data_IF_335507312494
#
_entry.id   IF_335507312494
#
_cell.length_a   1.000
_cell.length_b   1.000
_cell.length_c   1.000
_cell.angle_alpha   90.00
_cell.angle_beta   90.00
_cell.angle_gamma   90.00
#
_symmetry.space_group_name_H-M   'P 1'
#
loop_
_entity.id
_entity.type
_entity.pdbx_description
1 polymer ?
#
# COMPACT_ATOMS: atom_id res chain seq x y z
N UNK A 1 50.18 40.18 -7.42
CA UNK A 1 51.09 39.29 -8.53
C UNK A 1 52.27 38.86 -7.67
N UNK A 2 52.81 37.40 -7.72
CA UNK A 2 51.47 36.39 -8.23
C UNK A 2 52.23 35.13 -7.57
N UNK A 3 51.22 33.91 -6.89
CA UNK A 3 52.34 32.53 -6.63
C UNK A 3 52.72 31.74 -7.69
N UNK A 4 53.51 30.79 -7.63
CA UNK A 4 54.04 29.64 -7.86
C UNK A 4 54.65 28.95 -7.20
N UNK A 5 54.51 27.74 -6.60
CA UNK A 5 53.75 27.07 -6.77
C UNK A 5 53.93 25.25 -6.26
N UNK A 6 53.48 24.64 -5.58
CA UNK A 6 53.72 23.44 -4.86
C UNK A 6 53.44 22.25 -5.24
N UNK A 7 54.03 21.47 -6.36
CA UNK A 7 53.81 19.95 -6.64
C UNK A 7 53.01 19.20 -5.50
N UNK A 8 51.97 18.87 -5.37
CA UNK A 8 51.24 17.40 -4.38
C UNK A 8 51.42 16.44 -5.49
N UNK A 9 51.82 15.33 -4.94
CA UNK A 9 51.72 13.85 -5.54
C UNK A 9 50.15 13.60 -5.40
N UNK A 10 49.82 12.46 -6.46
CA UNK A 10 48.30 12.08 -6.46
C UNK A 10 48.20 11.61 -5.51
N UNK A 11 47.24 11.50 -4.64
CA UNK A 11 46.64 10.94 -3.91
C UNK A 11 45.06 9.92 -4.66
N UNK A 12 45.87 8.73 -4.50
CA UNK A 12 44.99 7.45 -5.36
C UNK A 12 42.81 8.10 -4.79
N UNK A 13 42.26 8.52 -5.61
CA UNK A 13 40.77 8.72 -5.90
C UNK A 13 40.45 6.99 -6.28
N UNK A 14 39.67 6.43 -4.96
CA UNK A 14 39.26 4.58 -5.23
C UNK A 14 37.93 5.40 -5.76
N UNK A 15 37.93 5.05 -6.93
CA UNK A 15 36.26 5.15 -7.58
C UNK A 15 35.58 4.02 -7.62
N UNK A 16 35.15 3.82 -6.34
CA UNK A 16 34.20 2.65 -5.91
C UNK A 16 32.65 3.18 -6.16
N UNK A 17 32.34 3.55 -7.16
CA UNK A 17 31.25 4.42 -7.48
C UNK A 17 30.64 2.44 -7.57
N UNK A 18 30.20 2.23 -6.74
CA UNK A 18 29.33 0.65 -6.76
C UNK A 18 27.83 1.34 -6.99
N UNK A 19 27.89 0.73 -8.44
CA UNK A 19 26.70 1.14 -8.64
C UNK A 19 25.45 -0.32 -8.21
N UNK A 20 24.78 0.65 -7.32
CA UNK A 20 23.90 -0.44 -6.39
C UNK A 20 23.13 -1.31 -7.29
N UNK A 21 23.04 -2.26 -7.75
CA UNK A 21 22.33 -2.88 -8.69
C UNK A 21 21.08 -3.50 -8.23
N UNK A 22 19.83 -2.54 -8.77
CA UNK A 22 18.73 -2.50 -7.53
C UNK A 22 18.26 -4.27 -8.49
N UNK A 23 17.83 -5.02 -7.13
CA UNK A 23 17.86 -6.16 -6.66
C UNK A 23 16.02 -6.37 -7.46
N UNK A 24 15.85 -7.24 -8.65
CA UNK A 24 13.96 -6.98 -9.07
C UNK A 24 14.22 -8.33 -9.10
N UNK A 25 12.86 -9.06 -8.96
CA UNK A 25 12.23 -10.33 -9.36
C UNK A 25 12.82 -11.09 -10.33
N UNK A 26 13.71 -10.74 -11.54
CA UNK A 26 14.30 -11.39 -12.27
C UNK A 26 15.03 -12.32 -11.31
N UNK A 27 15.88 -12.26 -10.23
CA UNK A 27 16.25 -13.34 -8.88
C UNK A 27 14.78 -14.36 -8.54
N UNK A 28 14.83 -15.54 -8.68
CA UNK A 28 13.94 -15.99 -7.81
C UNK A 28 13.85 -15.92 -6.28
N UNK A 29 15.40 -15.84 -5.77
CA UNK A 29 15.61 -15.12 -3.87
C UNK A 29 14.55 -13.99 -4.35
N UNK A 30 14.54 -12.90 -4.87
CA UNK A 30 13.78 -11.52 -4.82
C UNK A 30 12.16 -12.15 -4.69
N UNK A 31 11.79 -13.12 -5.70
CA UNK A 31 10.41 -13.68 -5.86
C UNK A 31 10.06 -14.39 -4.93
N UNK A 32 10.97 -14.95 -4.10
CA UNK A 32 10.67 -15.72 -3.13
C UNK A 32 10.82 -15.03 -1.99
N UNK A 33 11.31 -13.91 -2.04
CA UNK A 33 11.20 -13.01 -0.27
C UNK A 33 9.57 -12.11 -0.76
N UNK A 34 9.08 -11.78 -1.80
CA UNK A 34 7.92 -11.48 -2.21
C UNK A 34 6.64 -12.55 -1.95
N UNK A 35 6.49 -13.39 -2.38
CA UNK A 35 5.87 -14.45 -2.32
C UNK A 35 5.92 -14.69 -0.86
N UNK A 36 6.83 -14.94 -0.10
CA UNK A 36 6.88 -15.22 1.05
C UNK A 36 6.30 -14.20 2.19
N UNK A 37 5.98 -13.04 1.56
CA UNK A 37 5.76 -11.67 2.29
C UNK A 37 4.31 -11.68 2.06
N UNK A 38 3.79 -11.93 0.93
CA UNK A 38 2.22 -12.59 0.51
C UNK A 38 1.79 -13.30 1.02
N UNK A 39 2.51 -14.60 1.28
CA UNK A 39 1.89 -15.81 2.12
C UNK A 39 1.31 -15.25 3.29
N UNK A 40 2.36 -14.69 4.34
CA UNK A 40 1.89 -14.06 5.57
C UNK A 40 0.81 -13.02 5.38
N UNK A 41 0.81 -12.43 4.57
CA UNK A 41 -0.20 -11.17 4.25
C UNK A 41 -1.60 -11.64 4.16
N UNK A 42 -1.59 -12.25 3.38
CA UNK A 42 -2.46 -13.37 2.87
C UNK A 42 -3.57 -14.37 4.08
N UNK A 43 -2.70 -14.53 4.77
CA UNK A 43 -2.64 -15.39 5.59
C UNK A 43 -3.47 -14.96 6.90
N UNK A 44 -2.98 -13.19 7.31
CA UNK A 44 -3.51 -12.70 8.18
C UNK A 44 -4.72 -12.26 8.11
N UNK A 45 -4.87 -11.81 6.69
CA UNK A 45 -5.89 -11.24 6.15
C UNK A 45 -7.19 -12.03 6.41
N UNK A 46 -7.32 -13.21 6.39
CA UNK A 46 -8.58 -14.58 6.48
C UNK A 46 -8.31 -14.53 7.82
N UNK A 47 -7.34 -14.63 8.73
CA UNK A 47 -7.82 -14.28 9.78
C UNK A 47 -8.90 -13.02 10.33
N UNK A 48 -8.22 -11.88 10.07
CA UNK A 48 -8.83 -10.46 10.15
C UNK A 48 -10.85 -10.54 9.57
N UNK A 49 -10.98 -10.76 8.36
CA UNK A 49 -12.19 -11.18 7.93
C UNK A 49 -12.65 -12.08 8.70
N UNK A 50 -12.06 -13.18 9.42
CA UNK A 50 -12.89 -14.14 10.29
C UNK A 50 -13.44 -13.32 11.43
N UNK A 51 -12.41 -12.46 12.09
CA UNK A 51 -12.53 -11.84 13.48
C UNK A 51 -13.49 -10.44 12.92
N UNK A 52 -13.64 -9.65 11.64
CA UNK A 52 -14.64 -8.81 11.51
C UNK A 52 -16.02 -9.34 11.74
N UNK A 53 -16.35 -8.64 13.04
CA UNK A 53 -18.06 -9.13 12.96
C UNK A 53 -18.88 -8.03 13.71
N UNK A 54 -20.01 -8.21 14.33
CA UNK A 54 -20.83 -7.21 14.75
C UNK A 54 -20.38 -7.67 16.54
N UNK A 55 -20.21 -5.78 16.79
CA UNK A 55 -19.85 -5.98 18.21
C UNK A 55 -17.88 -5.82 18.72
N UNK A 56 -17.63 -6.25 17.68
CA UNK A 56 -15.86 -6.36 17.79
C UNK A 56 -15.57 -4.34 17.77
N UNK A 57 -14.18 -4.60 18.58
CA UNK A 57 -13.77 -2.88 18.50
C UNK A 57 -12.67 -3.26 17.34
N UNK A 58 -12.67 -2.06 16.62
CA UNK A 58 -11.64 -1.96 15.48
C UNK A 58 -10.28 -1.63 15.85
N UNK A 59 -9.62 -1.29 16.84
CA UNK A 59 -8.56 -0.77 17.50
C UNK A 59 -8.17 -2.33 17.73
N UNK A 60 -9.13 -3.20 17.96
CA UNK A 60 -8.65 -4.29 18.61
C UNK A 60 -8.06 -5.64 17.09
N UNK A 61 -9.03 -5.33 16.27
CA UNK A 61 -8.77 -6.04 14.98
C UNK A 61 -7.32 -5.79 14.44
N UNK A 62 -7.18 -3.93 14.42
CA UNK A 62 -5.57 -3.52 14.49
C UNK A 62 -4.68 -4.47 14.95
N UNK A 63 -4.48 -4.05 16.46
CA UNK A 63 -3.65 -4.99 17.23
C UNK A 63 -3.36 -6.29 17.13
N UNK A 64 -4.25 -7.33 16.77
CA UNK A 64 -4.84 -8.31 15.89
C UNK A 64 -3.72 -8.64 14.68
N UNK A 65 -3.97 -7.98 13.87
CA UNK A 65 -3.26 -7.90 12.54
C UNK A 65 -2.06 -7.69 12.92
N UNK A 66 -1.55 -7.06 13.82
CA UNK A 66 -0.02 -5.76 13.54
C UNK A 66 0.56 -7.10 14.21
N UNK A 67 0.13 -7.74 15.85
CA UNK A 67 0.04 -8.95 15.90
C UNK A 67 0.51 -10.49 15.27
N UNK A 68 -0.17 -10.59 14.58
CA UNK A 68 -0.67 -11.72 13.73
C UNK A 68 1.04 -11.79 12.94
N UNK A 69 1.27 -10.69 12.26
CA UNK A 69 1.78 -10.28 11.26
C UNK A 69 3.37 -10.64 11.43
N UNK A 70 3.86 -9.76 12.77
CA UNK A 70 4.98 -10.26 13.43
C UNK A 70 5.31 -11.60 13.90
N UNK A 71 4.13 -12.24 14.41
CA UNK A 71 4.46 -13.42 15.21
C UNK A 71 5.02 -14.62 13.85
N UNK A 72 4.02 -14.19 12.48
CA UNK A 72 4.47 -15.27 11.44
C UNK A 72 6.14 -14.46 10.93
N UNK A 73 6.48 -13.30 11.13
CA UNK A 73 7.35 -12.53 10.20
C UNK A 73 8.76 -12.90 10.63
N UNK A 74 8.48 -13.83 12.38
CA UNK A 74 9.66 -13.93 13.23
C UNK A 74 9.81 -14.81 12.83
N UNK A 75 8.80 -16.08 11.95
CA UNK A 75 9.06 -17.47 11.79
C UNK A 75 10.19 -17.67 10.93
N UNK A 76 10.19 -16.56 9.90
CA UNK A 76 10.90 -16.89 8.55
C UNK A 76 12.29 -16.18 8.17
N UNK A 77 12.97 -16.32 7.67
CA UNK A 77 14.68 -16.07 7.39
C UNK A 77 15.01 -15.95 9.12
N UNK A 78 15.19 -17.14 9.14
CA UNK A 78 15.94 -17.13 11.02
C UNK A 78 17.30 -17.04 10.59
N UNK A 79 17.62 -17.16 10.09
CA UNK A 79 19.27 -18.05 9.65
C UNK A 79 20.19 -16.81 9.22
N UNK A 80 19.16 -15.78 8.60
CA UNK A 80 20.03 -14.74 8.16
C UNK A 80 19.68 -13.45 9.14
N UNK A 81 20.78 -13.21 10.47
CA UNK A 81 20.38 -11.83 10.74
C UNK A 81 20.52 -10.45 10.59
N UNK A 82 20.64 -10.42 9.30
CA UNK A 82 20.65 -9.09 8.86
C UNK A 82 19.39 -8.82 7.88
N UNK A 83 18.54 -9.79 7.77
CA UNK A 83 17.19 -9.50 6.65
C UNK A 83 16.61 -8.73 7.33
N UNK A 84 15.92 -7.93 7.11
CA UNK A 84 15.07 -7.03 7.34
C UNK A 84 13.53 -7.03 6.80
N UNK A 85 12.83 -7.79 8.02
CA UNK A 85 11.72 -7.86 7.94
C UNK A 85 10.73 -7.02 9.18
N UNK A 86 9.23 -6.98 8.69
CA UNK A 86 9.02 -6.00 9.47
C UNK A 86 7.30 -5.51 8.65
N UNK A 87 6.33 -4.98 9.22
CA UNK A 87 5.26 -4.51 8.82
C UNK A 87 5.69 -3.36 7.84
N UNK A 88 5.22 -3.49 6.58
CA UNK A 88 5.30 -2.32 5.88
C UNK A 88 4.30 -1.37 5.46
N UNK A 89 2.90 -1.87 6.32
CA UNK A 89 1.58 -1.11 5.72
C UNK A 89 0.84 -1.90 7.55
N UNK A 90 0.78 -1.00 8.16
CA UNK A 90 0.05 -1.96 9.64
C UNK A 90 -1.45 -1.70 9.30
N UNK A 91 -2.40 -2.32 10.36
CA UNK A 91 -3.58 -2.91 9.85
C UNK A 91 -4.77 -1.67 10.50
N UNK A 92 -5.36 -1.71 8.97
CA UNK A 92 -6.06 -0.44 8.70
C UNK A 92 -7.19 -0.87 8.53
N UNK A 93 -8.21 -0.15 9.30
CA UNK A 93 -9.97 -0.91 9.10
C UNK A 93 -10.86 -0.29 9.00
N UNK A 94 -10.99 0.31 7.73
CA UNK A 94 -11.80 1.46 7.32
C UNK A 94 -13.43 1.30 7.74
N UNK A 95 -14.04 1.69 7.87
CA UNK A 95 -15.89 1.58 8.11
C UNK A 95 -16.34 2.38 6.93
N UNK A 96 -17.04 1.93 6.17
CA UNK A 96 -17.91 2.73 5.85
C UNK A 96 -17.42 3.60 4.78
N UNK A 97 -17.86 5.22 5.70
CA UNK A 97 -17.32 6.39 4.48
C UNK A 97 -16.11 6.86 4.73
N UNK A 98 -15.03 5.80 5.73
CA UNK A 98 -14.02 6.14 6.24
C UNK A 98 -13.33 5.35 4.37
N UNK A 99 -11.89 5.89 4.36
CA UNK A 99 -11.72 5.59 2.63
C UNK A 99 -10.42 4.46 2.97
N UNK A 100 -9.76 4.35 3.76
CA UNK A 100 -8.24 3.83 4.22
C UNK A 100 -7.85 4.13 5.65
N UNK A 101 -6.85 3.35 5.80
CA UNK A 101 -5.86 3.87 6.93
C UNK A 101 -6.35 3.73 8.04
N UNK A 102 -7.39 3.81 8.43
CA UNK A 102 -8.09 4.15 9.66
C UNK A 102 -7.23 2.85 10.99
N UNK A 103 -6.36 2.97 11.72
CA UNK A 103 -5.89 2.61 12.92
C UNK A 103 -5.72 3.10 14.00
N UNK A 104 -6.72 3.54 14.68
CA UNK A 104 -7.01 4.19 15.99
C UNK A 104 -6.63 3.86 17.10
N UNK A 105 -5.32 4.89 17.86
CA UNK A 105 -4.43 4.82 19.00
C UNK A 105 -5.49 4.08 20.12
N UNK A 106 -5.15 3.35 21.37
CA UNK A 106 -5.56 3.23 22.56
C UNK A 106 -6.14 4.25 23.37
N UNK A 107 -5.82 5.43 22.80
CA UNK A 107 -6.34 6.47 23.40
C UNK A 107 -7.42 7.59 22.68
N UNK A 108 -7.81 7.19 21.48
CA UNK A 108 -9.19 7.63 20.87
C UNK A 108 -10.23 6.90 21.32
N UNK A 109 -11.45 7.13 20.90
CA UNK A 109 -12.62 6.74 21.43
C UNK A 109 -12.71 5.12 20.69
N UNK A 110 -13.34 4.27 21.42
CA UNK A 110 -13.48 2.93 20.91
C UNK A 110 -14.59 3.08 19.84
N UNK A 111 -14.21 2.65 18.58
CA UNK A 111 -15.01 2.16 17.52
C UNK A 111 -15.39 0.87 16.95
N UNK A 112 -16.97 0.59 17.81
CA UNK A 112 -17.55 -0.70 17.75
C UNK A 112 -18.33 -1.10 16.19
N UNK A 113 -17.88 -2.04 15.31
CA UNK A 113 -18.23 -2.74 14.13
C UNK A 113 -19.79 -2.98 14.18
N UNK A 114 -20.27 -2.86 13.44
CA UNK A 114 -22.05 -3.40 13.40
C UNK A 114 -22.30 -4.03 12.23
N UNK A 115 -23.56 -5.17 12.55
CA UNK A 115 -24.30 -5.74 10.89
C UNK A 115 -23.98 -4.62 10.16
N UNK A 116 -24.67 -4.87 8.81
CA UNK A 116 -24.75 -4.16 7.71
C UNK A 116 -23.58 -3.09 7.21
N UNK A 117 -22.62 -3.36 8.42
CA UNK A 117 -21.62 -2.68 8.36
C UNK A 117 -20.50 -2.65 6.92
N UNK A 118 -19.94 -1.85 5.95
CA UNK A 118 -19.02 -2.12 5.00
C UNK A 118 -17.92 -2.14 5.79
N UNK A 119 -17.02 -2.91 5.65
CA UNK A 119 -15.68 -3.06 6.52
C UNK A 119 -14.28 -3.19 5.48
N UNK A 120 -13.40 -1.88 5.47
CA UNK A 120 -12.26 -2.39 4.36
C UNK A 120 -11.30 -2.68 5.73
N UNK A 121 -10.03 -3.48 5.01
CA UNK A 121 -9.04 -4.41 6.05
C UNK A 121 -8.33 -3.95 4.86
N UNK A 122 -7.01 -3.24 5.30
CA UNK A 122 -5.38 -3.20 4.53
C UNK A 122 -4.36 -3.16 5.69
N UNK A 123 -3.63 -3.61 4.96
CA UNK A 123 -2.47 -4.45 6.05
C UNK A 123 -1.11 -4.88 4.81
N UNK A 124 -0.37 -4.80 5.95
CA UNK A 124 0.96 -5.37 4.64
C UNK A 124 2.78 -5.41 5.08
N UNK A 125 3.12 -6.68 4.99
CA UNK A 125 4.72 -6.69 5.19
C UNK A 125 5.23 -6.55 4.18
N UNK A 126 6.95 -6.39 4.66
CA UNK A 126 8.26 -6.50 4.28
C UNK A 126 9.34 -7.68 4.65
N UNK A 127 9.77 -8.42 3.66
CA UNK A 127 11.02 -8.95 3.53
C UNK A 127 12.18 -8.94 2.79
N UNK A 128 13.29 -8.22 3.14
CA UNK A 128 14.24 -7.38 3.19
C UNK A 128 14.23 -6.08 2.39
N UNK A 129 13.02 -5.37 2.35
CA UNK A 129 12.36 -4.54 2.09
C UNK A 129 11.89 -4.64 0.80
N UNK A 130 11.86 -5.82 0.25
CA UNK A 130 10.20 -6.69 -0.79
C UNK A 130 9.17 -6.43 0.06
N UNK A 131 8.16 -5.44 -0.60
CA UNK A 131 6.82 -5.25 -0.30
C UNK A 131 5.72 -6.16 -0.41
N UNK A 132 4.50 -6.52 0.69
CA UNK A 132 3.62 -7.57 -0.09
C UNK A 132 2.23 -6.58 0.94
N UNK A 133 1.64 -5.71 0.16
CA UNK A 133 0.15 -4.89 0.72
C UNK A 133 -0.97 -6.07 0.27
N UNK A 134 -2.14 -5.88 1.05
CA UNK A 134 -3.14 -6.47 0.50
C UNK A 134 -4.86 -5.45 1.30
N UNK A 135 -5.35 -5.35 0.23
CA UNK A 135 -6.57 -5.14 1.03
C UNK A 135 -7.96 -5.70 0.47
N UNK A 136 -8.79 -6.10 1.48
CA UNK A 136 -10.12 -6.74 1.24
C UNK A 136 -11.48 -5.56 1.80
N UNK A 137 -12.43 -5.82 0.97
CA UNK A 137 -13.57 -5.14 1.98
C UNK A 137 -14.70 -6.59 1.82
N UNK A 138 -15.23 -6.07 3.34
CA UNK A 138 -16.13 -7.02 3.84
C UNK A 138 -17.16 -6.35 4.07
N UNK A 139 -18.82 -6.99 4.08
CA UNK A 139 -19.92 -6.47 4.57
C UNK A 139 -20.09 -7.51 6.08
N UNK A 140 -20.07 -6.79 7.04
CA UNK A 140 -20.59 -7.72 8.36
C UNK A 140 -22.14 -8.50 8.03
N UNK A 141 -22.22 -9.32 8.37
CA UNK A 141 -24.00 -10.62 8.54
C UNK A 141 -23.93 -10.83 6.92
N UNK A 142 -22.68 -10.60 6.31
CA UNK A 142 -23.06 -10.83 4.50
C UNK A 142 -23.01 -12.59 4.68
N UNK A 143 -23.70 -13.28 4.01
CA UNK A 143 -24.02 -14.55 3.65
C UNK A 143 -24.31 -14.88 2.49
N UNK A 144 -24.35 -16.17 2.33
CA UNK A 144 -24.73 -16.61 1.08
C UNK A 144 -26.07 -16.60 0.84
N UNK A 145 -27.63 -16.88 1.63
CA UNK A 145 -28.33 -16.90 2.18
C UNK A 145 -28.74 -15.12 2.46
N UNK A 146 -27.67 -14.47 2.98
CA UNK A 146 -27.83 -12.77 3.70
C UNK A 146 -27.02 -11.82 2.67
N UNK A 147 -28.03 -12.13 1.02
CA UNK A 147 -26.97 -11.08 0.17
C UNK A 147 -27.18 -9.51 0.21
N UNK A 148 -25.98 -9.33 -0.07
CA UNK A 148 -25.66 -7.76 -0.38
C UNK A 148 -26.80 -7.34 -1.69
N UNK A 149 -26.91 -5.98 -1.16
CA UNK A 149 -28.16 -5.55 -2.54
C UNK A 149 -28.04 -4.24 -3.36
N UNK A 150 -28.31 -3.89 -4.31
CA UNK A 150 -28.36 -2.53 -4.31
C UNK A 150 -27.08 -1.37 -4.88
N UNK A 151 -27.04 -0.34 -4.69
CA UNK A 151 -25.73 0.48 -4.30
C UNK A 151 -24.81 -0.22 -3.69
N UNK A 152 -24.56 -0.80 -2.44
CA UNK A 152 -23.39 -1.77 -1.70
C UNK A 152 -22.98 -2.78 -3.02
N UNK A 153 -23.55 -3.70 -3.04
CA UNK A 153 -23.24 -4.93 -4.06
C UNK A 153 -23.06 -4.30 -5.20
N UNK A 154 -23.74 -2.74 -6.05
CA UNK A 154 -22.97 -2.37 -7.32
C UNK A 154 -21.55 -1.90 -7.50
N UNK A 155 -21.15 -1.57 -6.19
CA UNK A 155 -19.83 -0.71 -5.81
C UNK A 155 -18.49 -1.78 -5.64
N UNK A 156 -19.13 -2.71 -4.70
CA UNK A 156 -18.52 -4.04 -4.54
C UNK A 156 -18.51 -4.70 -5.65
N UNK A 157 -18.98 -5.12 -6.86
CA UNK A 157 -18.58 -5.72 -8.16
C UNK A 157 -18.35 -4.66 -8.94
N UNK A 158 -18.31 -3.80 -8.72
CA UNK A 158 -17.47 -2.69 -9.57
C UNK A 158 -15.73 -2.51 -9.34
N UNK A 159 -15.59 -2.49 -8.01
CA UNK A 159 -14.30 -2.72 -7.53
C UNK A 159 -13.39 -3.60 -8.00
N UNK A 160 -14.11 -4.50 -7.45
CA UNK A 160 -13.68 -6.29 -8.32
C UNK A 160 -13.51 -6.70 -9.54
N UNK A 161 -13.95 -6.17 -10.57
CA UNK A 161 -14.68 -6.02 -11.71
C UNK A 161 -13.42 -5.40 -12.57
N UNK A 162 -12.78 -3.66 -12.03
CA UNK A 162 -11.70 -3.28 -12.42
C UNK A 162 -10.91 -3.68 -11.84
N UNK A 163 -10.17 -4.28 -10.34
CA UNK A 163 -9.49 -5.05 -10.19
C UNK A 163 -8.98 -5.74 -10.94
N UNK A 164 -9.69 -6.73 -11.28
CA UNK A 164 -9.56 -7.69 -12.52
C UNK A 164 -9.18 -7.22 -13.89
N UNK A 165 -9.96 -6.14 -14.03
CA UNK A 165 -9.38 -6.13 -15.41
C UNK A 165 -8.12 -5.19 -15.64
N UNK A 166 -7.95 -4.03 -14.44
CA UNK A 166 -6.48 -3.97 -14.18
C UNK A 166 -5.26 -5.13 -14.40
N UNK A 167 -5.61 -5.70 -13.48
CA UNK A 167 -4.84 -6.77 -13.39
C UNK A 167 -3.90 -8.06 -14.59
N UNK A 168 -5.56 -7.58 -15.45
CA UNK A 168 -5.25 -8.06 -16.41
C UNK A 168 -4.84 -7.38 -17.96
N UNK A 169 -4.98 -5.93 -17.86
CA UNK A 169 -3.97 -5.05 -18.37
C UNK A 169 -2.26 -4.54 -17.98
N UNK A 170 -1.94 -4.93 -16.80
CA UNK A 170 -0.96 -4.99 -15.82
C UNK A 170 0.04 -5.94 -16.77
N UNK A 171 0.67 -5.95 -18.09
CA UNK A 171 1.30 -6.26 -19.12
C UNK A 171 2.24 -5.83 -19.70
N UNK A 172 3.49 -6.27 -20.15
CA UNK A 172 4.58 -5.08 -20.16
C UNK A 172 4.53 -4.49 -21.73
N UNK A 173 5.12 -3.57 -21.86
CA UNK A 173 4.83 -2.89 -23.30
C UNK A 173 3.34 -2.72 -23.94
N UNK A 174 2.58 -3.41 -23.59
CA UNK A 174 1.31 -3.42 -24.52
C UNK A 174 0.54 -2.50 -24.00
N UNK A 175 0.35 -2.27 -22.38
CA UNK A 175 -0.91 -1.00 -22.11
C UNK A 175 0.06 -0.13 -21.28
N UNK A 176 -0.23 1.22 -21.38
CA UNK A 176 -0.06 2.59 -20.42
C UNK A 176 -0.84 2.44 -19.09
N UNK A 177 -0.37 3.06 -18.37
CA UNK A 177 -1.27 3.68 -17.09
C UNK A 177 -2.19 4.33 -17.60
N UNK A 178 -2.34 5.54 -18.07
CA UNK A 178 -3.81 5.94 -18.61
C UNK A 178 -4.71 4.87 -19.12
N UNK A 179 -4.62 3.80 -19.96
CA UNK A 179 -5.75 2.75 -20.18
C UNK A 179 -6.36 2.42 -19.31
N UNK A 180 -5.36 1.54 -18.56
CA UNK A 180 -5.75 1.38 -17.35
C UNK A 180 -7.13 2.29 -16.47
N UNK A 181 -6.20 3.63 -16.19
CA UNK A 181 -7.39 4.49 -15.50
C UNK A 181 -8.44 4.43 -16.65
N UNK A 182 -8.59 4.77 -17.61
CA UNK A 182 -9.68 4.92 -18.24
C UNK A 182 -10.40 3.31 -19.00
N UNK A 183 -10.21 2.06 -18.07
CA UNK A 183 -10.79 1.05 -17.55
C UNK A 183 -11.26 0.97 -16.63
N UNK A 184 -11.06 1.41 -15.98
CA UNK A 184 -11.54 1.73 -14.48
C UNK A 184 -12.36 2.54 -14.25
N UNK A 185 -12.44 3.55 -15.26
CA UNK A 185 -13.79 4.77 -15.88
C UNK A 185 -14.76 3.87 -16.15
N UNK A 186 -14.10 3.35 -16.88
CA UNK A 186 -15.84 2.16 -18.07
C UNK A 186 -16.53 1.60 -17.24
N UNK A 187 -15.70 1.11 -15.94
CA UNK A 187 -16.40 -0.04 -15.34
C UNK A 187 -17.28 0.30 -14.66
N UNK A 188 -16.33 1.31 -13.79
CA UNK A 188 -17.24 2.02 -12.43
C UNK A 188 -18.89 2.82 -12.87
N UNK A 189 -18.77 3.44 -14.39
CA UNK A 189 -19.98 3.89 -15.12
C UNK A 189 -21.17 2.74 -15.75
N UNK A 190 -20.17 1.55 -15.70
CA UNK A 190 -21.68 0.43 -15.51
C UNK A 190 -22.60 0.04 -14.54
N UNK A 191 -21.40 0.47 -13.57
CA UNK A 191 -22.22 -0.24 -12.37
C UNK A 191 -22.53 1.09 -11.56
N UNK A 192 -22.95 2.61 -12.37
CA UNK A 192 -23.48 3.67 -11.97
C UNK A 192 -22.70 3.96 -10.87
N UNK A 193 -21.25 3.84 -10.29
CA UNK A 193 -20.30 4.31 -9.50
C UNK A 193 -19.27 5.11 -10.14
N UNK A 194 -18.44 5.83 -9.08
CA UNK A 194 -17.35 6.93 -9.47
C UNK A 194 -16.16 6.26 -8.88
N UNK A 195 -14.79 6.70 -9.33
CA UNK A 195 -13.22 5.78 -8.46
C UNK A 195 -13.27 6.80 -7.98
N UNK A 196 -12.17 6.88 -6.99
CA UNK A 196 -11.89 7.86 -5.94
C UNK A 196 -10.82 8.74 -6.60
N UNK A 197 -11.21 10.40 -6.52
CA UNK A 197 -10.50 11.19 -7.11
C UNK A 197 -8.69 10.82 -6.79
N UNK A 198 -8.03 10.78 -7.66
CA UNK A 198 -6.92 11.08 -7.45
C UNK A 198 -5.99 10.24 -6.41
N UNK A 199 -6.77 8.79 -6.21
CA UNK A 199 -6.12 7.78 -5.82
C UNK A 199 -4.92 7.04 -6.74
N UNK A 200 -3.77 6.51 -5.92
CA UNK A 200 -2.60 6.25 -6.71
C UNK A 200 -2.21 4.59 -6.15
N UNK A 201 -1.99 3.70 -7.44
CA UNK A 201 -1.67 2.34 -7.48
C UNK A 201 -0.45 2.75 -8.28
N UNK A 202 0.63 2.23 -7.19
CA UNK A 202 2.23 2.54 -6.97
C UNK A 202 2.83 0.97 -7.87
N UNK A 203 4.03 1.89 -7.98
CA UNK A 203 5.25 0.80 -8.35
C UNK A 203 5.90 0.78 -7.07
N UNK A 204 6.16 -0.94 -6.63
CA UNK A 204 6.85 -1.44 -5.57
C UNK A 204 8.30 -1.18 -6.01
N UNK A 205 9.54 -0.51 -5.46
CA UNK A 205 11.04 -1.13 -5.46
C UNK A 205 11.35 -1.67 -3.95
N UNK A 206 12.87 -1.96 -3.85
CA UNK A 206 13.52 -2.63 -2.16
C UNK A 206 13.15 -1.68 -1.52
N UNK A 207 12.60 -1.24 -0.42
CA UNK A 207 12.41 -0.25 0.49
C UNK A 207 11.10 0.49 -0.01
N UNK A 208 10.94 0.99 -1.19
CA UNK A 208 10.28 1.86 -1.58
C UNK A 208 8.56 1.38 -2.00
N UNK A 209 7.52 1.68 -1.45
CA UNK A 209 6.28 1.44 -1.55
C UNK A 209 5.71 2.56 -2.51
N UNK A 210 5.96 3.79 -2.39
CA UNK A 210 5.46 5.25 -3.30
C UNK A 210 6.93 5.25 -4.34
N UNK A 211 6.77 3.79 -5.43
CA UNK A 211 7.20 4.20 -6.86
C UNK A 211 7.22 5.51 -7.74
N UNK A 212 7.78 5.70 -8.51
CA UNK A 212 7.98 6.51 -9.67
C UNK A 212 6.75 6.81 -10.86
N UNK A 213 6.34 5.24 -10.67
CA UNK A 213 5.48 4.67 -11.97
C UNK A 213 3.98 4.63 -11.05
N UNK A 214 3.10 4.89 -11.67
CA UNK A 214 2.01 5.50 -10.91
C UNK A 214 0.86 4.98 -11.94
N UNK A 215 -0.10 4.52 -11.35
CA UNK A 215 -1.75 4.28 -12.07
C UNK A 215 -2.83 5.06 -11.12
N UNK A 216 -3.29 6.25 -11.64
CA UNK A 216 -4.02 7.24 -11.03
C UNK A 216 -5.35 6.77 -11.64
N UNK A 217 -6.45 6.83 -10.95
CA UNK A 217 -7.71 6.73 -10.40
C UNK A 217 -8.55 8.22 -10.50
N UNK A 218 -9.24 8.08 -11.31
CA UNK A 218 -10.47 9.21 -11.72
C UNK A 218 -9.39 10.77 -11.38
N UNK A 219 -8.46 11.14 -12.24
CA UNK A 219 -7.68 11.88 -12.28
C UNK A 219 -8.32 13.51 -12.22
N UNK A 220 -8.60 14.32 -11.28
CA UNK A 220 -8.75 16.03 -11.38
C UNK A 220 -7.95 16.33 -12.54
N UNK A 221 -8.56 17.53 -12.81
CA UNK A 221 -8.27 18.48 -13.97
C UNK A 221 -6.93 19.11 -13.77
N UNK A 222 -6.20 18.97 -12.49
CA UNK A 222 -4.59 19.23 -12.19
C UNK A 222 -3.94 18.37 -12.46
N UNK A 223 -4.15 17.29 -11.77
CA UNK A 223 -3.38 15.93 -11.40
C UNK A 223 -3.09 15.07 -13.02
N UNK A 224 -4.46 15.34 -13.84
CA UNK A 224 -4.67 14.82 -15.51
C UNK A 224 -3.49 15.69 -16.08
N UNK A 225 -3.00 16.60 -15.91
CA UNK A 225 -1.93 17.67 -16.60
C UNK A 225 -0.57 17.16 -16.29
N UNK A 226 -0.46 17.05 -15.14
CA UNK A 226 0.82 16.65 -13.84
C UNK A 226 1.01 15.41 -14.41
N UNK A 227 0.03 14.59 -14.62
CA UNK A 227 0.35 12.80 -14.61
C UNK A 227 1.70 12.18 -15.43
N UNK A 228 2.37 11.69 -15.54
CA UNK A 228 3.48 11.16 -16.19
C UNK A 228 2.77 10.08 -17.00
N UNK A 229 3.09 9.62 -18.34
CA UNK A 229 2.87 8.52 -18.73
C UNK A 229 3.97 7.54 -18.36
N UNK A 230 3.63 6.28 -18.34
CA UNK A 230 4.24 5.20 -18.03
C UNK A 230 3.99 4.04 -19.19
N UNK A 231 4.54 3.19 -19.74
CA UNK A 231 5.04 1.84 -19.75
C UNK A 231 5.39 0.78 -18.90
N UNK A 232 4.71 -0.38 -18.33
CA UNK A 232 5.06 -1.32 -17.83
C UNK A 232 6.13 -1.99 -18.51
N UNK A 233 7.01 -2.43 -17.52
CA UNK A 233 8.49 -3.33 -18.34
C UNK A 233 8.12 -4.49 -17.06
N UNK A 234 9.55 -5.55 -17.75
CA UNK A 234 9.33 -6.80 -17.25
C UNK A 234 10.60 -6.68 -15.97
N UNK A 235 10.21 -7.69 -15.05
CA UNK A 235 10.03 -7.73 -13.39
C UNK A 235 10.17 -6.34 -12.70
N UNK A 236 8.93 -5.42 -12.90
CA UNK A 236 8.38 -4.35 -12.37
C UNK A 236 7.34 -5.27 -10.99
N UNK A 237 7.11 -4.85 -10.18
CA UNK A 237 6.04 -4.86 -9.05
C UNK A 237 4.90 -3.53 -9.12
N UNK A 238 3.76 -4.08 -8.90
CA UNK A 238 2.49 -2.78 -8.51
C UNK A 238 1.94 -3.51 -7.22
N UNK A 239 1.90 -2.27 -6.64
CA UNK A 239 0.67 -2.78 -5.63
C UNK A 239 -0.30 -1.83 -6.21
N UNK A 240 -1.54 -2.51 -6.83
CA UNK A 240 -2.32 -2.09 -6.85
C UNK A 240 -3.81 -1.85 -6.34
N UNK A 241 -4.30 -1.09 -6.00
CA UNK A 241 -5.26 -0.40 -5.31
C UNK A 241 -6.71 0.44 -5.94
N UNK A 242 -7.64 -0.54 -5.67
CA UNK A 242 -8.68 -0.02 -6.63
C UNK A 242 -9.56 0.78 -5.79
N UNK A 243 -10.03 1.90 -5.50
CA UNK A 243 -11.50 2.62 -4.66
C UNK A 243 -12.35 3.05 -5.88
N UNK A 244 -13.81 2.91 -5.19
CA UNK A 244 -14.95 2.74 -5.91
C UNK A 244 -15.66 3.53 -4.80
N UNK A 245 -16.40 4.22 -5.05
CA UNK A 245 -17.61 5.16 -4.28
C UNK A 245 -18.74 4.82 -4.97
N UNK A 246 -19.55 4.90 -3.71
CA UNK A 246 -21.58 5.27 -4.63
C UNK A 246 -21.88 6.80 -4.35
N UNK A 247 -20.74 7.84 -4.04
CA UNK A 247 -20.84 9.02 -3.63
C UNK A 247 -20.33 9.47 -5.33
N UNK A 248 -19.70 10.91 -5.45
CA UNK A 248 -19.55 11.79 -6.23
C UNK A 248 -17.50 10.76 -6.59
N UNK A 249 -17.22 10.60 -5.97
CA UNK A 249 -15.30 9.87 -5.98
C UNK A 249 -14.88 11.10 -5.17
N UNK A 250 -15.57 12.52 -4.94
CA UNK A 250 -14.81 13.73 -4.11
C UNK A 250 -14.55 13.21 -2.52
N UNK A 251 -13.67 13.73 -2.10
CA UNK A 251 -12.74 12.77 -1.18
C UNK A 251 -12.68 14.83 0.16
N UNK A 252 -13.31 14.18 1.55
CA UNK A 252 -12.84 15.05 2.12
C UNK A 252 -12.20 15.37 3.38
N UNK A 253 -11.45 15.91 4.49
CA UNK A 253 -10.99 15.64 5.79
C UNK A 253 -11.78 15.09 6.87
N UNK A 254 -11.91 14.09 7.38
CA UNK A 254 -12.35 13.97 8.46
C UNK A 254 -11.58 14.40 9.87
N UNK A 255 -12.91 14.86 10.83
CA UNK A 255 -11.96 14.91 12.47
C UNK A 255 -11.48 14.15 13.12
N UNK A 256 -10.77 12.86 12.72
CA UNK A 256 -10.24 11.99 13.25
C UNK A 256 -9.04 11.98 13.21
N UNK A 257 -8.50 11.79 14.23
CA UNK A 257 -6.63 11.74 14.02
C UNK A 257 -5.64 11.25 13.59
N UNK A 258 -4.74 11.49 12.08
CA UNK A 258 -3.65 10.85 11.64
C UNK A 258 -2.77 10.33 12.74
N UNK A 259 -2.51 8.94 12.88
CA UNK A 259 -2.26 7.97 13.51
C UNK A 259 -0.79 7.13 12.78
N UNK A 260 -1.17 7.14 11.56
CA UNK A 260 -0.18 6.45 10.52
C UNK A 260 0.38 7.26 10.06
N UNK A 261 2.00 7.04 9.33
CA UNK A 261 3.08 7.82 9.11
C UNK A 261 3.99 7.92 8.30
N UNK A 262 4.25 8.39 7.33
CA UNK A 262 5.64 7.88 6.26
C UNK A 262 6.97 8.82 6.68
N UNK A 263 7.85 8.04 6.68
CA UNK A 263 9.02 8.73 6.83
C UNK A 263 9.97 9.08 4.94
N UNK A 264 10.28 10.24 4.79
CA UNK A 264 10.72 10.32 3.79
C UNK A 264 12.36 10.56 3.97
N UNK A 265 12.61 9.45 3.62
CA UNK A 265 14.22 9.44 3.49
C UNK A 265 15.11 10.06 3.03
N UNK A 266 14.57 10.77 1.66
CA UNK A 266 15.57 11.90 0.89
C UNK A 266 15.39 13.12 1.81
N UNK A 267 14.45 13.50 2.72
CA UNK A 267 14.46 15.09 3.36
C UNK A 267 14.99 14.60 4.81
N UNK A 268 16.19 15.59 4.36
CA UNK A 268 17.22 15.50 5.45
C UNK A 268 16.93 16.96 6.05
N UNK A 269 16.60 16.75 7.68
CA UNK A 269 16.07 17.81 8.53
C UNK A 269 16.95 17.53 9.77
N UNK A 270 17.38 18.44 10.42
CA UNK A 270 17.64 18.84 12.22
C UNK A 270 17.03 18.61 13.20
N UNK A 271 15.77 17.88 13.11
CA UNK A 271 15.06 17.79 14.54
C UNK A 271 15.84 18.86 15.47
N UNK A 272 15.12 19.76 16.04
CA UNK A 272 15.42 20.62 17.26
C UNK A 272 14.86 20.51 18.30
N UNK A 273 13.74 19.36 18.70
CA UNK A 273 13.19 19.29 19.97
C UNK A 273 13.31 18.25 20.14
N UNK A 274 13.65 17.81 21.25
CA UNK A 274 14.07 16.58 22.25
C UNK A 274 12.82 15.25 21.72
N UNK A 275 11.63 15.72 22.05
CA UNK A 275 10.91 14.88 21.93
C UNK A 275 10.53 14.10 20.29
N UNK A 276 10.69 14.76 19.64
CA UNK A 276 11.22 14.99 17.57
C UNK A 276 11.92 14.05 17.62
N UNK A 277 13.55 14.30 18.26
CA UNK A 277 14.21 13.19 18.05
C UNK A 277 13.74 11.92 18.23
N UNK A 278 13.48 12.13 19.78
CA UNK A 278 12.98 10.41 20.75
C UNK A 278 11.89 9.72 20.32
N UNK A 279 11.42 10.78 19.00
CA UNK A 279 10.31 9.50 17.98
C UNK A 279 10.99 9.20 16.68
N UNK A 280 12.40 10.28 16.29
CA UNK A 280 12.74 9.62 15.24
C UNK A 280 13.98 8.29 15.11
N UNK A 281 14.36 8.40 16.68
CA UNK A 281 15.12 7.46 17.02
C UNK A 281 14.57 6.07 18.15
N UNK A 282 13.17 6.20 17.75
CA UNK A 282 12.35 4.94 18.62
C UNK A 282 11.43 4.16 16.99
N UNK A 283 11.85 5.22 15.61
CA UNK A 283 11.43 4.73 14.75
C UNK A 283 12.57 3.81 14.02
N UNK A 284 13.65 4.55 13.96
CA UNK A 284 14.77 4.05 13.43
C UNK A 284 15.22 2.89 14.06
N UNK A 285 15.37 2.01 15.67
CA UNK A 285 15.27 1.44 16.36
C UNK A 285 14.64 0.41 16.52
N UNK A 286 13.07 0.41 16.01
CA UNK A 286 12.12 -0.27 15.93
C UNK A 286 12.61 -1.00 14.74
N UNK A 287 13.10 -0.63 13.78
CA UNK A 287 13.52 -1.01 11.95
C UNK A 287 11.76 -1.00 11.64
N UNK A 288 11.21 -0.48 11.60
CA UNK A 288 9.58 -0.74 11.42
C UNK A 288 9.68 0.80 9.95
N UNK A 289 9.90 0.08 8.91
CA UNK A 289 10.02 1.21 7.42
C UNK A 289 8.78 1.70 7.34
N UNK A 290 7.89 1.70 7.86
CA UNK A 290 6.67 2.52 7.22
C UNK A 290 5.46 2.48 8.70
N UNK A 291 4.96 3.89 8.53
CA UNK A 291 3.66 4.06 8.68
C UNK A 291 3.42 4.29 7.37
N UNK A 292 2.14 4.59 6.71
CA UNK A 292 1.47 5.19 5.46
C UNK A 292 -0.02 6.57 5.88
N UNK A 293 -0.08 7.02 4.81
CA UNK A 293 -1.34 8.19 5.11
C UNK A 293 -1.57 8.92 3.40
N UNK A 294 -2.90 8.46 3.32
CA UNK A 294 -3.82 9.83 2.74
C UNK A 294 -5.11 9.40 3.42
N UNK A 295 -5.92 10.37 4.16
CA UNK A 295 -7.04 10.40 4.36
C UNK A 295 -8.19 11.34 3.76
N UNK A 296 -9.47 11.48 3.09
CA UNK A 296 -10.26 11.98 2.80
C UNK A 296 -11.60 11.21 2.53
N UNK A 297 -12.99 11.03 2.72
CA UNK A 297 -14.04 11.12 3.24
C UNK A 297 -15.21 10.43 1.64
N UNK A 298 -15.62 9.52 2.02
CA UNK A 298 -16.78 9.81 1.44
C UNK A 298 -16.93 7.55 1.12
N UNK A 299 -18.33 7.06 0.80
CA UNK A 299 -18.51 5.78 0.62
C UNK A 299 -17.68 4.99 0.18
N UNK A 300 -16.65 4.55 0.71
CA UNK A 300 -15.22 3.42 -0.37
C UNK A 300 -15.07 2.06 -0.24
N UNK A 301 -14.75 1.37 -1.17
CA UNK A 301 -14.08 0.22 -1.08
C UNK A 301 -12.88 -0.18 -1.69
N UNK A 302 -11.84 -0.83 -0.77
CA UNK A 302 -10.74 -0.65 -1.40
C UNK A 302 -10.62 -2.08 -1.80
N UNK A 303 -9.46 -2.13 -2.90
CA UNK A 303 -9.10 -3.96 -3.22
C UNK A 303 -7.59 -3.60 -3.58
N UNK A 304 -6.77 -3.82 -2.59
CA UNK A 304 -5.12 -4.11 -3.31
C UNK A 304 -4.73 -5.48 -3.44
N UNK A 305 -4.12 -5.75 -4.27
CA UNK A 305 -3.13 -6.66 -4.81
C UNK A 305 -1.90 -6.50 -5.14
N UNK A 306 -1.33 -7.11 -4.80
CA UNK A 306 0.85 -6.97 -5.36
C UNK A 306 0.77 -7.82 -6.41
N UNK A 307 1.68 -7.29 -7.47
CA UNK A 307 1.70 -7.87 -9.00
C UNK A 307 2.84 -7.74 -9.63
N UNK A 308 3.52 -9.31 -9.79
CA UNK A 308 4.65 -9.11 -10.08
C UNK A 308 4.46 -9.39 -11.49
N UNK A 309 5.37 -8.55 -12.29
CA UNK A 309 5.37 -8.46 -13.71
C UNK A 309 6.42 -9.42 -14.56
N UNK A 310 5.54 -10.63 -15.00
CA UNK A 310 6.54 -11.65 -15.69
C UNK A 310 6.15 -11.96 -16.96
N UNK A 311 6.72 -12.66 -17.98
CA UNK A 311 6.55 -12.81 -19.18
C UNK A 311 5.08 -14.09 -19.25
N UNK A 312 5.25 -14.97 -18.21
CA UNK A 312 3.91 -16.24 -17.80
C UNK A 312 2.99 -15.43 -16.81
N UNK A 313 1.82 -14.93 -16.92
CA UNK A 313 1.05 -14.25 -16.01
C UNK A 313 1.32 -15.42 -14.70
N UNK A 314 2.00 -14.73 -13.49
CA UNK A 314 2.09 -15.60 -12.09
C UNK A 314 1.74 -13.72 -11.70
N UNK A 315 0.69 -14.08 -10.35
CA UNK A 315 -0.16 -13.48 -9.63
C UNK A 315 0.38 -14.13 -8.15
N UNK A 316 0.94 -13.44 -6.93
CA UNK A 316 1.10 -13.56 -5.36
C UNK A 316 0.52 -13.02 -4.71
#
# INVERSE_FOLDING_TARGET
MAEKGRQTSPSSESNDDEKIVMETPASDLVVTKYAMAADIVNAVLRELITATKDGVEVGEICDLGDRLMNERLAKVFKKEKDTLKGIAMPTCISINNCVCHFSPLRSDPPIIIKDGQMVKIDLGAHIDGFIATVAHTVVVGASLENKIKGRMANVMLAAYNAMEAAVRMLRPGLYKNIEITDMIDKIANIYKVRPVENMLSHELRKNKIDGEKQIIQNPGEKQRSEMTKCSFEKFEVYAIDILMSTGEGKTRILDSRTTVYKKVDDLVYSLKVKASRYVEYAYISLHIKQFCVMFFSNTFIAFDCVIILFDDFSIC
#
